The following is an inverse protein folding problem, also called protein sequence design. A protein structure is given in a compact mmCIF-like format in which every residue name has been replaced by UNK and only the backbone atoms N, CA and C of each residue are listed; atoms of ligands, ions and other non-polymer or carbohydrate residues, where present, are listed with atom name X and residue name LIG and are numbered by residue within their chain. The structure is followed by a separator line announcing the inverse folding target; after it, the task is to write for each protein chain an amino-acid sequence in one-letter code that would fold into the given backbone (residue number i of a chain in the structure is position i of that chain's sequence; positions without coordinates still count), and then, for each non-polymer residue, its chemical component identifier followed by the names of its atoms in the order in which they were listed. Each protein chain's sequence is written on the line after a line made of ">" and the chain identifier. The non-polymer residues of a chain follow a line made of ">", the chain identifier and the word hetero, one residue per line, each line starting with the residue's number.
data_IF_644091551878
#
_entry.id   IF_644091551878
#
_cell.length_a   1.000
_cell.length_b   1.000
_cell.length_c   1.000
_cell.angle_alpha   90.00
_cell.angle_beta   90.00
_cell.angle_gamma   90.00
#
_symmetry.space_group_name_H-M   'P 1'
#
loop_
_entity.id
_entity.type
_entity.pdbx_description
1 polymer ?
#
# COMPACT_ATOMS: atom_id res chain seq x y z
N UNK A 1 -22.00 16.49 4.49
CA UNK A 1 -20.50 15.54 4.38
C UNK A 1 -19.98 15.55 4.25
N UNK A 2 -18.82 16.60 4.43
CA UNK A 2 -17.52 17.64 3.34
C UNK A 2 -16.44 16.38 3.27
N UNK A 3 -16.04 16.37 2.22
CA UNK A 3 -15.38 15.90 1.82
C UNK A 3 -13.66 16.65 1.95
N UNK A 4 -14.06 17.35 2.22
CA UNK A 4 -11.92 18.31 1.90
C UNK A 4 -11.40 18.16 2.84
N UNK A 5 -10.81 17.07 3.18
CA UNK A 5 -9.65 16.63 3.62
C UNK A 5 -8.65 15.79 3.30
N UNK A 6 -8.45 14.90 2.30
CA UNK A 6 -7.87 13.65 2.25
C UNK A 6 -7.48 12.99 0.87
N UNK A 7 -7.91 13.48 -0.09
CA UNK A 7 -7.25 12.78 -1.57
C UNK A 7 -6.62 13.59 -2.00
N UNK A 8 -4.95 13.78 -2.33
CA UNK A 8 -4.20 14.20 -3.54
C UNK A 8 -4.11 13.26 -4.56
N UNK A 9 -4.04 11.75 -4.04
CA UNK A 9 -4.20 10.79 -5.41
C UNK A 9 -5.25 10.90 -5.58
N UNK A 10 -6.55 11.07 -5.67
CA UNK A 10 -7.82 11.10 -6.20
C UNK A 10 -8.16 13.23 -6.47
N UNK A 11 -7.91 13.69 -6.25
CA UNK A 11 -7.50 15.12 -6.97
C UNK A 11 -6.96 15.16 -8.38
N UNK A 12 -6.43 14.68 -8.46
CA UNK A 12 -5.21 14.34 -9.92
C UNK A 12 -6.18 13.04 -10.80
N UNK A 13 -7.26 12.56 -10.18
CA UNK A 13 -7.51 11.71 -10.60
C UNK A 13 -9.06 12.09 -11.35
N UNK A 14 -9.22 13.03 -10.63
CA UNK A 14 -10.81 13.79 -10.71
C UNK A 14 -10.79 15.00 -11.44
N UNK A 15 -9.77 15.53 -11.43
CA UNK A 15 -9.18 16.97 -12.08
C UNK A 15 -9.41 16.66 -13.83
N UNK A 16 -8.59 15.48 -14.02
CA UNK A 16 -8.44 15.08 -15.42
C UNK A 16 -9.83 14.51 -16.00
N UNK A 17 -10.90 14.42 -15.57
CA UNK A 17 -12.29 13.93 -16.21
C UNK A 17 -13.28 15.40 -16.39
N UNK A 18 -12.72 16.84 -16.17
CA UNK A 18 -13.37 17.85 -16.08
C UNK A 18 -12.97 18.55 -16.79
N UNK A 19 -12.19 18.34 -18.20
CA UNK A 19 -11.97 19.28 -19.04
C UNK A 19 -12.05 19.06 -20.42
N UNK A 20 -13.20 19.31 -20.57
CA UNK A 20 -13.09 18.51 -22.53
C UNK A 20 -13.81 19.92 -22.80
N UNK A 21 -13.10 21.10 -23.39
CA UNK A 21 -13.37 21.97 -24.75
C UNK A 21 -11.93 23.52 -25.27
N UNK A 22 -10.65 23.13 -25.92
CA UNK A 22 -10.08 23.77 -26.10
C UNK A 22 -8.75 23.48 -26.81
N UNK A 23 -8.99 23.66 -28.19
CA UNK A 23 -8.11 23.39 -29.45
C UNK A 23 -6.54 24.26 -28.85
N UNK A 24 -5.80 23.91 -28.94
CA UNK A 24 -3.84 24.23 -29.32
C UNK A 24 -3.38 23.82 -30.08
N UNK A 25 -3.10 24.40 -31.00
CA UNK A 25 -1.59 24.59 -32.09
C UNK A 25 -0.66 23.71 -31.63
N UNK A 26 -0.18 22.75 -32.52
CA UNK A 26 0.99 22.59 -32.67
C UNK A 26 2.44 23.27 -31.56
N UNK A 27 2.92 22.76 -31.00
CA UNK A 27 4.51 22.75 -30.72
C UNK A 27 5.01 21.33 -30.69
N UNK A 28 6.02 21.08 -30.65
CA UNK A 28 6.81 19.82 -30.87
C UNK A 28 7.05 18.88 -30.07
N UNK A 29 7.34 17.91 -30.80
CA UNK A 29 7.48 16.68 -29.89
C UNK A 29 8.89 16.65 -29.29
N UNK A 30 9.03 16.64 -27.79
CA UNK A 30 10.17 16.53 -27.30
C UNK A 30 10.33 15.00 -26.73
N UNK A 31 10.73 14.52 -28.02
CA UNK A 31 11.28 12.73 -27.06
C UNK A 31 11.74 12.17 -25.64
N UNK A 32 11.17 12.36 -25.46
CA UNK A 32 11.25 11.23 -24.01
C UNK A 32 11.80 9.73 -24.44
N UNK A 33 12.83 9.20 -24.06
CA UNK A 33 13.44 8.18 -24.06
C UNK A 33 12.86 7.24 -22.79
N UNK A 34 11.37 6.84 -22.70
CA UNK A 34 11.27 5.93 -21.71
C UNK A 34 11.75 4.53 -21.72
N UNK A 35 12.77 4.05 -21.35
CA UNK A 35 13.33 2.48 -21.47
C UNK A 35 13.16 2.23 -19.89
N UNK A 36 12.27 1.98 -19.10
CA UNK A 36 11.69 1.63 -17.63
C UNK A 36 10.77 0.43 -18.16
N UNK A 37 11.50 -1.05 -18.40
CA UNK A 37 10.83 -2.02 -18.11
C UNK A 37 9.22 -1.83 -17.83
N UNK A 38 8.37 -2.96 -19.01
CA UNK A 38 7.43 -3.23 -18.72
C UNK A 38 7.32 -4.70 -17.54
N UNK A 39 6.36 -4.15 -16.63
CA UNK A 39 6.28 -5.10 -15.66
C UNK A 39 4.49 -6.01 -16.04
N UNK A 40 4.66 -7.34 -16.42
CA UNK A 40 3.56 -8.16 -16.76
C UNK A 40 3.58 -9.01 -15.62
N UNK A 41 2.19 -9.43 -14.93
CA UNK A 41 2.32 -10.83 -14.17
C UNK A 41 1.82 -12.17 -14.58
N UNK A 42 2.39 -12.92 -14.76
CA UNK A 42 2.11 -14.00 -15.20
C UNK A 42 0.62 -14.92 -14.37
N UNK A 43 -1.02 -14.98 -15.08
CA UNK A 43 -1.94 -15.59 -14.60
C UNK A 43 -1.78 -16.96 -13.52
N UNK A 44 -2.70 -16.73 -12.50
CA UNK A 44 -2.54 -17.83 -11.76
C UNK A 44 -3.04 -18.74 -12.83
N UNK A 45 -3.27 -20.25 -12.41
CA UNK A 45 -4.15 -21.20 -13.02
C UNK A 45 -5.58 -21.34 -12.81
N UNK A 46 -6.69 -20.81 -11.95
CA UNK A 46 -7.55 -20.22 -11.55
C UNK A 46 -8.29 -19.45 -12.22
N UNK A 47 -7.68 -18.69 -13.08
CA UNK A 47 -8.09 -17.69 -14.08
C UNK A 47 -8.24 -18.00 -15.20
N UNK A 48 -9.42 -17.91 -16.20
CA UNK A 48 -10.30 -18.20 -17.59
C UNK A 48 -9.27 -17.14 -18.05
N UNK A 49 -9.12 -17.02 -19.56
CA UNK A 49 -9.28 -16.35 -20.89
C UNK A 49 -10.28 -14.79 -20.66
N UNK A 50 -11.73 -16.16 -19.76
CA UNK A 50 -12.82 -14.95 -20.04
C UNK A 50 -13.27 -13.63 -18.87
N UNK A 51 -12.11 -14.31 -17.64
CA UNK A 51 -12.08 -13.37 -16.33
C UNK A 51 -10.90 -12.72 -16.52
N UNK A 52 -9.93 -13.22 -17.30
CA UNK A 52 -8.99 -11.50 -17.94
C UNK A 52 -9.47 -10.53 -18.34
N UNK A 53 -10.00 -10.87 -20.08
CA UNK A 53 -10.76 -10.49 -21.07
C UNK A 53 -9.11 -9.73 -21.76
N UNK A 54 -9.77 -9.27 -22.72
CA UNK A 54 -8.47 -8.92 -23.91
C UNK A 54 -8.24 -7.88 -23.97
N UNK A 55 -8.42 -6.95 -23.02
CA UNK A 55 -8.07 -5.20 -22.54
C UNK A 55 -7.13 -5.56 -21.71
N UNK A 56 -5.67 -4.72 -21.73
CA UNK A 56 -4.98 -4.64 -21.40
C UNK A 56 -4.21 -3.00 -21.24
N UNK A 57 -4.42 -3.01 -19.50
CA UNK A 57 -3.97 -1.54 -19.36
C UNK A 57 -2.88 -0.95 -19.28
N UNK A 58 -2.27 0.04 -19.65
CA UNK A 58 -0.87 0.59 -19.13
C UNK A 58 -1.14 1.36 -18.15
N UNK A 59 -0.74 1.29 -16.74
CA UNK A 59 -1.08 1.63 -15.16
C UNK A 59 1.23 2.22 -15.07
N UNK A 60 1.16 3.45 -15.23
CA UNK A 60 2.38 3.55 -15.07
C UNK A 60 2.03 4.11 -13.07
N UNK A 61 3.13 3.77 -12.04
CA UNK A 61 3.25 4.04 -10.90
C UNK A 61 4.28 4.16 -10.39
N UNK A 62 4.42 5.46 -9.56
CA UNK A 62 5.68 6.42 -8.81
C UNK A 62 6.21 7.43 -9.63
N UNK A 63 7.17 8.34 -9.44
CA UNK A 63 8.06 9.36 -9.96
C UNK A 63 9.05 8.97 -10.60
N UNK A 64 9.01 9.26 -11.54
CA UNK A 64 10.68 9.62 -12.13
C UNK A 64 10.95 10.32 -11.32
N UNK A 65 11.08 11.26 -10.40
CA UNK A 65 11.96 11.88 -9.46
C UNK A 65 12.35 11.17 -8.37
N UNK A 66 11.87 10.23 -8.26
CA UNK A 66 12.50 9.53 -6.40
C UNK A 66 12.98 8.86 -7.01
N UNK A 67 13.78 8.30 -6.21
CA UNK A 67 14.50 6.63 -5.98
C UNK A 67 13.90 5.67 -6.04
N UNK A 68 13.87 5.06 -7.42
CA UNK A 68 13.25 3.73 -7.71
C UNK A 68 12.10 4.03 -9.19
N UNK A 69 12.55 5.60 -9.81
CA UNK A 69 11.17 6.02 -10.74
C UNK A 69 10.24 5.54 -11.05
N UNK A 70 9.45 5.75 -12.24
CA UNK A 70 8.24 5.14 -12.38
C UNK A 70 8.62 4.09 -13.03
N UNK A 71 7.42 3.08 -12.84
CA UNK A 71 7.20 1.57 -13.41
C UNK A 71 6.11 1.08 -14.03
N UNK A 72 5.99 0.96 -15.29
CA UNK A 72 5.05 0.37 -16.02
C UNK A 72 4.51 -0.56 -15.80
N UNK A 73 2.83 -0.90 -15.29
CA UNK A 73 2.54 -2.22 -15.27
C UNK A 73 1.27 -2.67 -16.46
N UNK A 74 1.20 -3.67 -17.00
CA UNK A 74 0.47 -4.34 -17.64
C UNK A 74 -0.36 -5.18 -17.11
N UNK A 75 -1.89 -4.56 -16.76
CA UNK A 75 -2.72 -5.31 -16.40
C UNK A 75 -3.58 -5.45 -16.60
N UNK A 76 -4.81 -6.50 -16.74
CA UNK A 76 -5.97 -6.60 -17.53
C UNK A 76 -6.82 -5.55 -16.99
N UNK A 77 -7.78 -5.14 -17.80
CA UNK A 77 -8.83 -3.82 -17.80
C UNK A 77 -9.93 -4.77 -16.46
N UNK A 78 -10.06 -5.85 -17.56
CA UNK A 78 -11.53 -7.08 -16.52
C UNK A 78 -11.06 -7.14 -15.42
N UNK A 79 -9.95 -7.87 -15.27
CA UNK A 79 -9.77 -8.24 -13.74
C UNK A 79 -9.69 -6.82 -12.53
N UNK A 80 -9.16 -5.87 -13.12
CA UNK A 80 -8.77 -4.81 -12.11
C UNK A 80 -9.61 -4.29 -11.80
N UNK A 81 -11.09 -4.19 -13.02
CA UNK A 81 -12.37 -3.36 -12.58
C UNK A 81 -12.84 -4.75 -11.71
N UNK A 82 -12.79 -5.86 -11.93
CA UNK A 82 -13.74 -6.98 -10.72
C UNK A 82 -13.49 -6.65 -9.44
N UNK A 83 -12.08 -6.94 -9.08
CA UNK A 83 -11.28 -6.53 -7.83
C UNK A 83 -11.28 -5.31 -7.17
N UNK A 84 -11.39 -4.60 -8.03
CA UNK A 84 -10.95 -3.01 -7.31
C UNK A 84 -11.89 -2.37 -8.41
N UNK A 85 -13.40 -1.85 -6.66
CA UNK A 85 -14.58 -1.15 -7.49
C UNK A 85 -14.19 0.16 -8.01
N UNK A 86 -12.99 0.98 -7.46
CA UNK A 86 -13.21 2.14 -7.48
C UNK A 86 -12.36 2.75 -9.31
N UNK A 87 -11.76 1.34 -9.59
CA UNK A 87 -11.41 1.50 -11.03
C UNK A 87 -12.31 1.26 -12.17
N UNK A 88 -13.47 0.67 -11.52
CA UNK A 88 -14.74 0.30 -12.19
C UNK A 88 -16.10 1.48 -12.33
N UNK A 89 -15.47 2.16 -11.32
CA UNK A 89 -16.09 3.19 -11.47
C UNK A 89 -15.20 4.87 -12.26
N UNK A 90 -13.80 4.38 -12.28
CA UNK A 90 -13.47 5.49 -13.10
C UNK A 90 -13.27 5.44 -14.27
N UNK A 91 -13.19 4.17 -14.98
CA UNK A 91 -13.22 3.51 -16.54
C UNK A 91 -14.47 3.99 -17.17
N UNK A 92 -15.47 3.44 -16.02
CA UNK A 92 -16.71 3.94 -16.53
C UNK A 92 -17.28 2.59 -17.25
N UNK A 93 -18.76 2.67 -17.85
CA UNK A 93 -19.08 1.56 -18.58
C UNK A 93 -18.81 1.71 -20.10
N UNK A 94 -18.37 2.44 -20.55
CA UNK A 94 -18.12 2.64 -21.85
C UNK A 94 -16.27 2.56 -22.11
N UNK A 95 -15.83 2.26 -21.29
CA UNK A 95 -14.18 2.33 -21.42
C UNK A 95 -14.09 1.33 -22.84
N UNK A 96 -13.70 2.04 -24.14
CA UNK A 96 -13.32 1.39 -25.30
C UNK A 96 -11.44 1.65 -25.13
N UNK A 97 -10.81 0.64 -25.15
CA UNK A 97 -9.90 0.69 -25.40
C UNK A 97 -9.38 1.82 -27.02
N UNK A 98 -8.83 2.54 -27.03
CA UNK A 98 -8.97 3.26 -28.63
C UNK A 98 -7.58 3.29 -29.23
N UNK A 99 -6.61 2.49 -28.23
CA UNK A 99 -5.47 1.83 -29.37
C UNK A 99 -4.88 0.58 -28.78
N UNK A 100 -4.21 0.06 -29.77
CA UNK A 100 -2.68 -0.83 -29.36
C UNK A 100 -2.04 -0.38 -28.52
N UNK A 101 -1.84 -1.04 -27.53
CA UNK A 101 -0.89 -0.98 -25.94
C UNK A 101 0.73 -0.80 -26.42
N UNK A 102 0.94 -1.48 -27.06
CA UNK A 102 2.00 -0.70 -28.35
C UNK A 102 2.32 0.15 -28.79
N UNK A 103 1.32 0.94 -29.30
CA UNK A 103 1.38 2.32 -29.99
C UNK A 103 1.13 3.40 -28.88
N UNK A 104 0.51 3.42 -27.85
CA UNK A 104 0.01 4.22 -27.09
C UNK A 104 1.37 5.40 -26.76
N UNK A 105 1.15 6.74 -26.47
CA UNK A 105 1.85 7.33 -25.92
C UNK A 105 2.40 7.78 -24.77
N UNK A 106 0.72 7.61 -23.98
CA UNK A 106 0.05 8.07 -22.44
C UNK A 106 -0.23 6.93 -22.12
N UNK A 107 -0.11 6.69 -20.73
CA UNK A 107 -0.62 5.50 -19.59
C UNK A 107 -1.72 5.55 -19.47
N UNK A 108 -2.67 4.62 -19.54
CA UNK A 108 -4.32 4.82 -19.19
C UNK A 108 -4.35 5.20 -17.68
N UNK A 109 -3.57 4.92 -16.90
CA UNK A 109 -3.73 5.89 -15.39
C UNK A 109 -2.15 5.65 -14.76
N UNK A 110 -2.56 7.08 -14.17
CA UNK A 110 -1.25 7.42 -13.62
C UNK A 110 -1.21 7.31 -12.13
N UNK A 111 -0.21 6.68 -11.25
CA UNK A 111 -0.14 6.77 -10.00
C UNK A 111 0.94 6.97 -9.18
N UNK A 112 1.23 8.66 -9.77
CA UNK A 112 2.81 9.34 -9.42
C UNK A 112 3.25 9.02 -7.95
N UNK A 113 2.14 9.07 -7.14
CA UNK A 113 2.54 9.25 -5.48
C UNK A 113 2.33 7.64 -4.81
N UNK A 114 1.97 6.61 -5.76
CA UNK A 114 2.18 5.51 -4.96
C UNK A 114 3.40 4.49 -5.30
N UNK A 115 3.45 3.55 -4.30
CA UNK A 115 5.14 2.47 -4.23
C UNK A 115 5.02 1.96 -5.22
N UNK A 116 6.26 2.15 -6.28
CA UNK A 116 5.56 0.57 -7.51
C UNK A 116 5.88 -0.67 -7.16
N UNK A 117 6.53 -0.73 -5.96
CA UNK A 117 6.78 -2.29 -5.06
C UNK A 117 5.71 -2.96 -4.45
N UNK A 118 5.07 -1.99 -3.47
CA UNK A 118 3.34 -2.39 -3.16
C UNK A 118 2.30 -2.52 -4.51
N UNK A 119 2.78 -1.76 -5.28
CA UNK A 119 1.79 -1.77 -6.53
C UNK A 119 1.78 -3.41 -7.18
N UNK A 120 3.18 -4.10 -7.44
CA UNK A 120 3.68 -4.97 -7.50
C UNK A 120 2.82 -6.07 -6.89
N UNK A 121 2.97 -5.79 -5.51
CA UNK A 121 1.92 -7.19 -4.67
C UNK A 121 0.56 -7.00 -4.81
N UNK A 122 0.02 -5.61 -4.38
CA UNK A 122 -1.16 -5.67 -5.83
C UNK A 122 -1.59 -6.23 -6.41
N UNK A 123 -1.01 -6.29 -8.01
CA UNK A 123 -1.03 -6.92 -9.20
C UNK A 123 -0.46 -8.32 -8.70
N UNK A 124 0.01 -8.92 -7.98
CA UNK A 124 0.88 -10.26 -7.86
C UNK A 124 -0.82 -11.08 -7.03
N UNK A 125 -1.68 -10.14 -6.18
CA UNK A 125 -2.47 -10.52 -5.52
C UNK A 125 -3.50 -10.74 -6.46
N UNK A 126 -3.54 -9.64 -7.40
CA UNK A 126 -5.20 -9.71 -8.59
C UNK A 126 -4.61 -10.86 -9.27
N UNK A 127 -3.62 -11.44 -9.88
CA UNK A 127 -3.52 -12.49 -10.87
C UNK A 127 -3.81 -13.93 -10.30
N UNK A 128 -2.89 -14.25 -8.57
CA UNK A 128 -3.09 -15.23 -7.71
C UNK A 128 -3.91 -15.67 -6.55
N UNK A 129 -4.83 -14.54 -6.18
CA UNK A 129 -5.44 -14.33 -5.06
C UNK A 129 -4.71 -14.50 -3.91
N UNK A 130 -3.48 -14.89 -3.86
CA UNK A 130 -2.85 -14.65 -2.22
C UNK A 130 -1.54 -13.76 -2.54
N UNK A 131 -1.11 -13.01 -1.54
CA UNK A 131 0.06 -12.56 -1.23
C UNK A 131 1.48 -13.64 -1.20
N UNK A 132 2.10 -13.20 -2.47
CA UNK A 132 3.54 -13.55 -3.17
C UNK A 132 4.80 -12.61 -1.72
N UNK A 133 5.29 -12.80 -1.15
CA UNK A 133 5.95 -12.60 0.07
C UNK A 133 7.86 -12.61 -0.62
N UNK A 134 7.81 -13.30 -1.88
CA UNK A 134 8.89 -13.04 -2.46
C UNK A 134 9.09 -12.52 -3.54
N UNK A 135 8.96 -11.12 -3.28
CA UNK A 135 9.19 -10.54 -4.45
C UNK A 135 10.13 -10.06 -4.40
N UNK A 136 11.54 -10.18 -5.87
CA UNK A 136 12.25 -9.82 -5.80
C UNK A 136 12.63 -8.06 -6.00
N UNK A 137 13.49 -7.35 -5.06
CA UNK A 137 13.89 -6.23 -5.53
C UNK A 137 14.72 -6.28 -6.28
N UNK A 138 14.43 -6.01 -7.60
CA UNK A 138 15.47 -5.60 -8.88
C UNK A 138 17.00 -5.16 -8.31
N UNK A 139 17.75 -5.83 -8.17
CA UNK A 139 19.72 -5.71 -7.90
C UNK A 139 19.99 -4.70 -8.65
N UNK A 140 19.34 -3.62 -9.28
CA UNK A 140 19.95 -2.72 -9.89
C UNK A 140 20.55 -1.32 -9.18
N UNK A 141 19.88 -1.53 -7.79
CA UNK A 141 20.89 -0.57 -6.91
C UNK A 141 22.18 -1.19 -5.87
N UNK A 142 22.09 -2.73 -6.36
CA UNK A 142 22.98 -3.60 -5.47
C UNK A 142 24.35 -3.90 -6.29
N UNK A 143 24.48 -3.52 -7.22
CA UNK A 143 25.62 -3.78 -8.28
C UNK A 143 26.91 -3.20 -7.56
N UNK A 144 26.59 -2.50 -6.49
CA UNK A 144 28.06 -1.12 -6.04
C UNK A 144 28.57 -1.54 -4.66
N UNK A 145 28.27 -2.32 -3.42
CA UNK A 145 28.39 -2.34 -2.69
C UNK A 145 29.89 -3.79 -1.92
N UNK A 146 30.38 -3.66 -1.52
CA UNK A 146 31.15 -5.13 -1.42
C UNK A 146 30.65 -5.88 -0.69
N UNK A 147 30.31 -7.14 -1.06
CA UNK A 147 29.83 -8.66 -0.45
C UNK A 147 30.54 -8.78 1.04
N UNK A 148 30.58 -8.05 1.97
CA UNK A 148 30.61 -8.57 3.38
C UNK A 148 30.16 -8.12 4.03
N UNK A 149 28.64 -7.91 4.42
CA UNK A 149 27.65 -7.45 5.11
C UNK A 149 26.81 -8.36 5.61
N UNK A 150 26.34 -8.98 6.05
CA UNK A 150 24.57 -9.47 6.74
C UNK A 150 23.58 -9.05 5.99
N UNK A 151 23.62 -9.21 4.99
CA UNK A 151 22.06 -8.53 4.27
C UNK A 151 20.60 -8.58 4.64
N UNK A 152 20.98 -9.89 5.39
CA UNK A 152 19.39 -10.48 5.92
C UNK A 152 18.90 -9.68 6.63
N UNK A 153 19.49 -8.50 7.77
CA UNK A 153 18.58 -8.06 8.32
C UNK A 153 18.26 -6.84 7.44
N UNK A 154 19.10 -5.81 6.96
CA UNK A 154 18.69 -4.99 6.12
C UNK A 154 17.67 -5.33 5.08
N UNK A 155 18.01 -6.11 4.35
CA UNK A 155 16.48 -6.57 3.35
C UNK A 155 15.08 -6.72 4.32
N UNK A 156 14.78 -7.62 5.47
CA UNK A 156 13.98 -7.16 6.24
C UNK A 156 13.47 -6.02 6.51
N UNK A 157 14.43 -5.22 6.66
CA UNK A 157 13.79 -3.38 7.21
C UNK A 157 13.39 -2.92 5.79
N UNK A 158 13.92 -3.43 5.10
CA UNK A 158 13.48 -2.76 3.58
C UNK A 158 11.85 -3.29 3.04
N UNK A 159 11.60 -4.77 3.24
CA UNK A 159 10.19 -5.26 3.03
C UNK A 159 8.98 -4.63 3.68
N UNK A 160 9.24 -4.19 5.06
CA UNK A 160 8.34 -3.71 6.12
C UNK A 160 7.48 -2.77 5.56
N UNK A 161 7.95 -1.33 4.79
CA UNK A 161 7.28 -0.62 4.43
C UNK A 161 6.40 -0.63 3.50
N UNK A 162 7.06 -1.99 2.93
CA UNK A 162 6.34 -2.30 1.18
C UNK A 162 5.07 -2.63 1.70
N UNK A 163 4.86 -3.56 2.59
CA UNK A 163 3.69 -4.26 3.17
C UNK A 163 2.85 -3.90 4.07
N UNK A 164 3.77 -2.57 4.68
CA UNK A 164 2.58 -1.54 4.93
C UNK A 164 1.58 -1.05 4.16
N UNK A 165 2.39 -0.71 2.78
CA UNK A 165 1.68 -0.13 1.71
C UNK A 165 0.36 -0.25 1.34
N UNK A 166 0.77 -1.75 1.08
CA UNK A 166 0.04 -2.65 0.37
C UNK A 166 -1.60 -2.72 1.55
N UNK A 167 -1.04 -2.59 2.51
CA UNK A 167 -2.25 -2.45 3.78
C UNK A 167 -3.18 -1.18 3.29
N UNK A 168 -2.55 -0.13 3.07
CA UNK A 168 -2.63 1.09 2.56
C UNK A 168 -3.51 1.52 1.56
N UNK A 169 -3.09 0.61 0.61
CA UNK A 169 -4.05 -0.06 -1.28
C UNK A 169 -5.04 -0.29 -0.94
N UNK A 170 -4.72 -1.77 0.28
CA UNK A 170 -5.85 -2.48 0.60
C UNK A 170 -6.92 -1.70 1.38
N UNK A 171 -6.93 -0.80 2.56
CA UNK A 171 -7.65 0.14 2.28
C UNK A 171 -8.62 1.50 1.62
N UNK A 172 -7.45 1.89 0.63
CA UNK A 172 -7.37 2.69 0.03
C UNK A 172 -8.51 2.58 -1.14
N UNK A 173 -8.23 1.50 -1.69
CA UNK A 173 -9.41 0.98 -2.91
C UNK A 173 -10.85 0.00 -2.13
N UNK A 174 -10.23 0.06 -1.16
CA UNK A 174 -12.05 -0.50 -0.24
C UNK A 174 -12.04 -2.10 -0.73
N UNK A 175 -10.66 -2.63 -0.62
CA UNK A 175 -10.76 -4.26 -0.94
C UNK A 175 -10.89 -5.23 0.74
N UNK A 176 -11.57 -5.23 1.33
CA UNK A 176 -11.79 -5.66 2.49
C UNK A 176 -11.16 -7.11 2.68
N UNK A 177 -11.17 -8.01 1.20
CA UNK A 177 -10.73 -9.55 1.45
C UNK A 177 -8.88 -8.58 1.55
N UNK A 178 -8.66 -8.48 0.58
CA UNK A 178 -7.19 -7.50 0.53
C UNK A 178 -6.66 -7.19 1.74
N UNK A 179 -7.70 -6.24 2.72
CA UNK A 179 -7.12 -5.76 3.68
C UNK A 179 -6.81 -6.62 4.75
N UNK A 180 -7.83 -7.58 4.92
CA UNK A 180 -7.74 -8.82 6.35
C UNK A 180 -6.89 -9.61 5.73
N UNK A 181 -6.42 -10.43 4.34
CA UNK A 181 -5.20 -11.34 4.01
C UNK A 181 -3.87 -10.11 4.33
N UNK A 182 -3.57 -9.01 3.51
CA UNK A 182 -2.40 -8.59 3.98
C UNK A 182 -2.05 -7.89 5.52
N UNK A 183 -3.11 -7.52 6.58
CA UNK A 183 -2.35 -7.07 7.71
C UNK A 183 -1.93 -8.79 8.62
N UNK A 184 -2.88 -9.67 8.11
CA UNK A 184 -2.21 -11.20 8.18
C UNK A 184 -0.92 -11.03 7.91
N UNK A 185 -0.72 -10.94 6.98
CA UNK A 185 0.80 -11.31 6.13
C UNK A 185 1.75 -10.55 6.54
N UNK A 186 1.36 -9.37 7.42
CA UNK A 186 1.98 -8.05 7.77
C UNK A 186 2.81 -8.83 9.06
N UNK A 187 1.87 -9.08 10.27
CA UNK A 187 1.62 -9.80 11.76
C UNK A 187 2.71 -11.05 11.60
N UNK A 188 2.06 -11.91 10.47
CA UNK A 188 3.35 -12.77 10.27
C UNK A 188 4.53 -12.50 10.02
N UNK A 189 5.01 -11.86 8.72
CA UNK A 189 6.38 -11.19 8.09
C UNK A 189 6.88 -10.76 9.51
N UNK A 190 6.64 -9.61 10.17
CA UNK A 190 6.89 -9.06 11.47
C UNK A 190 7.39 -10.08 12.55
N UNK A 191 6.36 -11.04 12.83
CA UNK A 191 6.88 -12.26 13.81
C UNK A 191 7.61 -13.46 13.10
N UNK A 192 8.09 -13.70 12.41
CA UNK A 192 8.62 -14.92 11.29
C UNK A 192 10.07 -13.99 11.58
N UNK A 193 10.13 -12.49 11.06
CA UNK A 193 11.29 -11.93 10.95
C UNK A 193 12.13 -11.18 12.06
N UNK A 194 11.15 -11.18 13.36
CA UNK A 194 11.38 -10.49 14.39
C UNK A 194 11.51 -8.88 14.11
N UNK A 195 10.80 -8.27 12.77
CA UNK A 195 10.96 -6.99 12.42
C UNK A 195 9.77 -6.22 13.29
N UNK A 196 10.47 -4.94 13.85
CA UNK A 196 10.04 -3.79 14.56
C UNK A 196 9.19 -2.55 13.75
N UNK A 197 8.34 -2.23 13.60
CA UNK A 197 7.99 -0.91 13.03
C UNK A 197 8.41 -0.14 13.95
N UNK A 198 9.10 1.14 13.05
CA UNK A 198 10.00 2.85 13.52
C UNK A 198 9.00 3.21 13.73
N UNK A 199 9.09 4.77 14.57
CA UNK A 199 8.50 5.76 14.73
C UNK A 199 7.58 6.44 13.20
N UNK A 200 8.32 6.61 12.22
CA UNK A 200 8.43 6.66 11.04
C UNK A 200 7.04 5.61 10.30
N UNK A 201 7.36 4.68 10.34
CA UNK A 201 5.99 3.43 9.77
C UNK A 201 4.86 4.28 10.57
N UNK A 202 4.69 4.22 11.90
CA UNK A 202 3.47 4.80 12.45
C UNK A 202 2.83 5.98 12.21
N UNK A 203 3.63 7.35 12.08
CA UNK A 203 3.15 8.24 10.97
C UNK A 203 2.86 8.00 10.03
N UNK A 204 3.34 6.87 9.16
CA UNK A 204 2.82 7.07 7.75
C UNK A 204 1.32 6.31 7.48
N UNK A 205 1.41 5.61 8.36
CA UNK A 205 -0.42 4.60 9.04
C UNK A 205 -0.99 5.99 9.25
N UNK A 206 -0.67 6.74 10.29
CA UNK A 206 -1.90 7.82 10.58
C UNK A 206 -2.16 8.69 9.42
N UNK A 207 -0.96 9.16 8.38
CA UNK A 207 -0.78 10.01 7.64
C UNK A 207 -2.00 9.65 6.66
N UNK A 208 -2.12 8.12 6.19
CA UNK A 208 -2.74 7.67 5.23
C UNK A 208 -4.01 7.09 5.59
N UNK A 209 -4.74 6.69 6.49
CA UNK A 209 -5.71 5.98 6.88
C UNK A 209 -6.78 6.75 7.68
N UNK A 210 -8.39 6.34 7.90
CA UNK A 210 -9.02 6.95 8.63
C UNK A 210 -8.89 6.10 10.08
N UNK A 211 -9.40 7.03 11.18
CA UNK A 211 -9.71 6.73 12.42
C UNK A 211 -10.42 5.17 12.71
N UNK A 212 -11.23 5.16 11.69
CA UNK A 212 -11.65 3.61 11.79
C UNK A 212 -11.13 2.70 11.04
N UNK A 213 -9.35 2.75 10.77
CA UNK A 213 -9.11 1.76 10.01
C UNK A 213 -8.64 0.78 11.49
N UNK A 214 -8.43 -0.35 10.52
CA UNK A 214 -7.52 -1.55 11.38
C UNK A 214 -6.59 -1.69 11.57
N UNK A 215 -5.64 -0.85 11.10
CA UNK A 215 -4.27 -1.05 10.51
C UNK A 215 -3.74 0.14 11.40
N UNK A 216 -4.21 1.15 11.67
CA UNK A 216 -4.55 1.97 12.79
C UNK A 216 -4.72 1.20 14.24
N UNK A 217 -5.08 0.59 14.73
CA UNK A 217 -5.71 -0.28 15.83
C UNK A 217 -4.48 -1.09 15.97
N UNK A 218 -3.86 -1.81 14.96
CA UNK A 218 -2.79 -2.61 14.56
C UNK A 218 -1.80 -2.05 15.90
N UNK A 219 -1.29 -0.31 14.49
CA UNK A 219 -0.13 0.44 15.32
C UNK A 219 -0.33 0.82 16.32
N UNK A 220 -1.19 1.56 16.75
CA UNK A 220 -1.38 2.04 17.98
C UNK A 220 -1.12 1.34 19.05
N UNK A 221 -1.61 -0.33 18.90
CA UNK A 221 -1.29 -1.25 19.92
C UNK A 221 0.21 -1.53 19.75
N UNK A 222 0.54 -1.91 18.70
CA UNK A 222 2.48 -1.98 18.42
C UNK A 222 3.16 -0.68 19.35
N UNK A 223 2.92 0.41 18.77
CA UNK A 223 3.23 1.10 19.46
C UNK A 223 3.48 1.65 21.22
N UNK A 224 2.05 1.17 21.76
CA UNK A 224 1.96 1.11 22.60
C UNK A 224 2.63 0.01 23.77
N UNK A 225 2.69 -0.93 23.22
CA UNK A 225 3.24 -1.84 23.50
C UNK A 225 4.84 -1.91 23.64
N UNK A 226 5.59 -1.80 21.98
CA UNK A 226 7.09 -1.48 22.41
C UNK A 226 7.84 -0.26 23.02
N UNK A 227 6.78 0.78 23.66
CA UNK A 227 6.92 1.55 24.42
C UNK A 227 7.24 1.04 25.92
N UNK A 228 6.25 0.43 25.73
CA UNK A 228 5.97 -0.26 27.57
C UNK A 228 7.31 -1.57 27.64
N UNK A 229 7.95 -1.20 26.81
CA UNK A 229 9.09 -3.05 26.96
C UNK A 229 10.23 -1.80 27.04
N UNK A 230 10.53 -0.94 26.25
CA UNK A 230 11.63 0.27 26.44
C UNK A 230 11.62 0.86 27.53
N UNK A 231 12.79 1.14 28.85
CA UNK A 231 13.16 1.29 29.83
C UNK A 231 13.46 2.96 29.29
N UNK A 232 12.57 3.84 29.08
CA UNK A 232 13.23 4.52 27.94
C UNK A 232 13.59 5.89 29.05
N UNK A 233 15.45 5.36 28.86
CA UNK A 233 16.15 6.78 29.43
C UNK A 233 16.16 8.15 28.80
N UNK A 234 16.82 9.07 29.60
CA UNK A 234 15.77 10.34 29.17
C UNK A 234 16.18 10.77 28.09
N UNK A 235 17.09 10.73 27.10
CA UNK A 235 17.21 10.88 26.08
C UNK A 235 16.19 10.01 24.75
N UNK A 236 16.05 9.16 24.73
CA UNK A 236 14.82 8.19 24.55
C UNK A 236 13.55 9.07 24.32
N UNK A 237 13.18 9.28 25.17
CA UNK A 237 12.28 10.04 25.87
C UNK A 237 11.41 11.08 24.84
N UNK A 238 12.80 12.08 25.11
CA UNK A 238 12.49 13.30 24.29
C UNK A 238 12.11 13.17 22.95
N UNK A 239 13.25 12.01 22.27
CA UNK A 239 13.37 11.93 20.72
C UNK A 239 11.74 11.14 20.56
N UNK A 240 11.07 10.55 21.18
CA UNK A 240 10.14 9.81 20.73
C UNK A 240 9.04 11.02 21.29
N UNK A 241 8.76 11.98 22.06
CA UNK A 241 7.85 12.77 22.83
C UNK A 241 7.54 13.82 21.41
N UNK A 242 8.98 14.35 20.89
CA UNK A 242 8.87 15.15 19.59
C UNK A 242 8.36 14.49 18.30
N UNK A 243 8.01 12.97 18.00
CA UNK A 243 7.78 12.13 17.04
C UNK A 243 6.16 12.32 17.43
N UNK A 244 5.90 12.05 18.73
CA UNK A 244 4.04 11.93 19.40
C UNK A 244 3.80 13.05 18.80
N UNK A 245 4.10 14.17 19.33
CA UNK A 245 4.10 15.54 18.56
C UNK A 245 4.03 15.93 17.12
N UNK A 246 4.17 15.12 16.17
CA UNK A 246 4.25 15.03 14.81
C UNK A 246 2.53 14.34 14.31
N UNK A 247 1.95 14.12 15.54
CA UNK A 247 0.79 13.57 15.14
C UNK A 247 -0.19 13.21 16.34
N UNK A 248 -1.45 13.94 16.56
CA UNK A 248 -2.00 14.13 17.83
C UNK A 248 -2.62 13.14 17.83
N UNK A 249 -3.59 12.42 16.95
CA UNK A 249 -4.42 10.97 16.55
C UNK A 249 -3.64 10.12 17.27
N UNK A 250 -2.23 9.70 16.78
CA UNK A 250 -1.81 8.38 16.94
C UNK A 250 -1.26 9.04 19.03
N UNK A 251 -0.78 9.90 19.36
CA UNK A 251 -0.55 10.16 20.13
C UNK A 251 -1.76 9.89 21.71
N UNK A 252 -2.81 10.36 21.08
CA UNK A 252 -4.29 10.18 21.43
C UNK A 252 -4.44 8.60 21.98
N UNK A 253 -4.27 7.88 20.74
CA UNK A 253 -5.11 6.29 21.54
C UNK A 253 -3.61 5.95 21.73
N UNK A 254 -2.63 6.00 21.71
CA UNK A 254 -1.26 5.37 22.62
C UNK A 254 -1.58 5.98 23.99
N UNK A 255 -2.01 7.06 24.61
CA UNK A 255 -2.47 7.67 25.56
C UNK A 255 -3.92 7.06 26.19
N UNK A 256 -4.69 6.73 25.54
CA UNK A 256 -5.84 6.23 25.53
C UNK A 256 -5.55 4.72 26.17
N UNK A 257 -4.74 3.81 25.51
CA UNK A 257 -4.37 2.48 25.67
C UNK A 257 -3.82 2.00 26.66
N UNK A 258 -3.19 2.96 26.87
CA UNK A 258 -1.96 2.89 28.65
C UNK A 258 -2.67 3.81 29.73
N UNK A 259 -4.41 4.47 29.63
CA UNK A 259 -4.63 4.82 30.96
C UNK A 259 -5.86 3.98 30.77
N UNK A 260 -6.56 2.71 29.82
CA UNK A 260 -7.57 1.86 30.26
C UNK A 260 -7.18 1.03 31.16
N UNK A 261 -5.64 0.35 30.62
CA UNK A 261 -5.19 -0.53 31.85
C UNK A 261 -4.69 0.14 32.93
N UNK A 262 -5.09 0.99 33.25
CA UNK A 262 -4.96 1.13 34.82
C UNK A 262 -3.14 1.25 35.24
N UNK A 263 -2.38 1.88 34.30
CA UNK A 263 -1.05 1.55 34.44
C UNK A 263 -0.30 0.06 33.70
N UNK A 264 -1.05 -0.94 33.88
CA UNK A 264 -0.53 -2.27 33.42
C UNK A 264 0.07 -2.26 31.97
N UNK A 265 1.34 -2.95 31.77
CA UNK A 265 1.44 -3.22 30.62
C UNK A 265 0.72 -3.56 29.62
N UNK A 266 0.25 -3.06 28.17
CA UNK A 266 -0.11 -3.46 27.17
C UNK A 266 0.40 -5.07 26.85
N UNK A 267 -0.59 -5.95 26.53
CA UNK A 267 -0.54 -6.97 25.26
C UNK A 267 0.10 -7.02 24.50
N UNK A 268 0.98 -8.21 23.83
CA UNK A 268 1.42 -8.70 22.55
C UNK A 268 0.75 -8.42 21.88
N UNK A 269 0.78 -7.20 20.85
CA UNK A 269 -0.62 -7.10 19.98
C UNK A 269 -0.81 -8.53 18.79
N UNK A 270 0.68 -9.36 18.71
CA UNK A 270 1.29 -10.25 17.75
C UNK A 270 0.42 -11.62 18.20
N UNK A 271 -0.11 -11.81 19.54
CA UNK A 271 -0.31 -12.50 20.26
C UNK A 271 -2.16 -12.35 19.99
N UNK A 272 -2.72 -11.41 19.84
CA UNK A 272 -4.32 -10.73 19.75
C UNK A 272 -4.80 -11.66 18.65
N UNK A 273 -5.95 -11.85 18.73
CA UNK A 273 -7.09 -12.81 17.94
C UNK A 273 -7.21 -11.60 16.34
N UNK A 274 -7.13 -12.16 15.31
CA UNK A 274 -6.77 -11.89 13.87
C UNK A 274 -7.96 -11.05 13.81
N UNK A 275 -9.00 -11.56 14.37
CA UNK A 275 -10.37 -10.45 14.22
C UNK A 275 -10.04 -9.62 14.86
N UNK A 276 -9.10 -8.93 15.67
CA UNK A 276 -9.06 -7.41 16.62
C UNK A 276 -8.51 -6.74 15.60
N UNK A 277 -8.41 -7.12 14.11
CA UNK A 277 -7.38 -6.37 13.18
C UNK A 277 -8.63 -6.60 12.10
N UNK A 278 -9.51 -7.18 11.92
CA UNK A 278 -9.93 -7.49 10.76
C UNK A 278 -10.84 -6.21 10.14
N UNK A 279 -11.43 -6.08 8.87
CA UNK A 279 -12.43 -5.59 8.32
C UNK A 279 -13.93 -6.60 8.43
N UNK A 280 -14.51 -6.36 8.81
CA UNK A 280 -15.71 -7.32 9.30
C UNK A 280 -17.03 -6.16 8.26
N UNK A 281 -16.29 -6.12 6.78
CA UNK A 281 -18.22 -5.81 6.40
C UNK A 281 -19.30 -6.29 6.48
N UNK A 282 -20.46 -5.68 6.47
CA UNK A 282 -21.63 -6.25 7.18
C UNK A 282 -22.14 -7.54 6.86
N UNK A 283 -22.02 -8.33 5.83
CA UNK A 283 -21.90 -9.97 5.22
C UNK A 283 -21.09 -10.86 5.42
N UNK A 284 -20.24 -10.69 5.50
CA UNK A 284 -18.87 -11.62 6.02
C UNK A 284 -18.37 -11.86 7.19
N UNK A 285 -18.80 -13.71 7.54
CA UNK A 285 -17.98 -13.81 8.73
C UNK A 285 -16.54 -13.98 8.42
N UNK A 286 -16.14 -13.53 9.77
CA UNK A 286 -15.19 -13.87 9.87
C UNK A 286 -14.46 -15.48 9.53
N UNK A 287 -13.77 -16.41 9.35
CA UNK A 287 -13.49 -17.39 9.33
C UNK A 287 -12.71 -17.73 10.68
N UNK A 288 -12.27 -17.05 11.14
CA UNK A 288 -11.71 -16.86 12.98
C UNK A 288 -12.65 -17.00 13.94
N UNK A 289 -12.69 -17.19 15.08
CA UNK A 289 -13.71 -17.06 15.98
C UNK A 289 -13.21 -15.83 16.72
N UNK A 290 -14.38 -14.71 17.21
CA UNK A 290 -13.94 -13.84 17.87
C UNK A 290 -13.72 -14.09 19.15
N UNK A 291 -12.48 -13.61 20.00
CA UNK A 291 -12.19 -14.17 21.35
C UNK A 291 -12.99 -13.28 22.36
#
# INVERSE_FOLDING_TARGET
>A
MDFDGLMPAFETLVEAATSDSGTPQSSHPHHRNHTHGDYIQKPGSHLTAEELGSIILRVEVGSSKEPGGAVTFRVHHKLLCSKVAIFQQYFGKNFHQAFDPDTQLLPDVELINDDPRAFKLLVGWLYMDTIDGDFDMDSRSASKLPRMVSFGGLLKSIKLPIYIKLCLFAELYEITRLENEAINFLIKFMIDTQTRPNPSCWLEVYRRTRSTSALRVLFSRIAAWQLSQGGLDGAGAMDLESILCRNEELRRDISTLRRDRGGARPADPFLAPPCDYHNHGPVEKCPYPRG
#
